data_IF_882734727072
#
_entry.id   IF_882734727072
#
_cell.length_a   1.000
_cell.length_b   1.000
_cell.length_c   1.000
_cell.angle_alpha   90.00
_cell.angle_beta   90.00
_cell.angle_gamma   90.00
#
_symmetry.space_group_name_H-M   'P 1'
#
loop_
_entity.id
_entity.type
_entity.pdbx_description
1 polymer ?
#
# COMPACT_ATOMS: atom_id res chain seq x y z
N UNK A 1 69.95 -44.37 -1.80
CA UNK A 1 68.79 -43.99 -2.25
C UNK A 1 68.58 -42.87 -1.67
N UNK A 2 68.81 -41.25 -2.06
CA UNK A 2 68.42 -40.23 -1.37
C UNK A 2 66.79 -40.18 -1.94
N UNK A 3 65.67 -39.83 -1.02
CA UNK A 3 64.40 -39.62 -0.85
C UNK A 3 64.12 -38.54 -2.35
N UNK A 4 63.63 -38.46 -3.00
CA UNK A 4 63.50 -37.81 -4.41
C UNK A 4 62.35 -36.81 -4.52
N UNK A 5 61.55 -36.29 -3.10
CA UNK A 5 60.54 -35.44 -2.62
C UNK A 5 61.44 -34.84 -1.72
N UNK A 6 61.75 -33.29 -1.24
CA UNK A 6 62.31 -32.63 -0.55
C UNK A 6 60.72 -32.52 0.72
N UNK A 7 61.08 -32.93 1.82
CA UNK A 7 60.11 -32.68 2.89
C UNK A 7 59.05 -31.62 3.09
N UNK A 8 57.87 -31.35 2.37
CA UNK A 8 57.23 -30.00 2.61
C UNK A 8 57.03 -29.71 4.21
N UNK A 9 57.90 -28.69 4.58
CA UNK A 9 57.56 -28.70 5.88
C UNK A 9 56.13 -27.53 5.90
N UNK A 10 55.45 -28.11 7.04
CA UNK A 10 54.26 -27.86 7.13
C UNK A 10 54.37 -25.81 7.67
N UNK A 11 53.31 -25.17 7.46
CA UNK A 11 53.81 -23.49 7.40
C UNK A 11 52.23 -23.60 7.91
N UNK A 12 52.04 -23.33 9.48
CA UNK A 12 50.85 -22.50 10.15
C UNK A 12 50.79 -21.63 9.63
N UNK A 13 51.51 -20.10 9.40
CA UNK A 13 51.17 -19.15 8.63
C UNK A 13 50.24 -19.69 7.48
N UNK A 14 50.61 -20.65 6.76
CA UNK A 14 49.68 -20.87 5.27
C UNK A 14 48.64 -21.48 5.29
N UNK A 15 48.38 -21.98 6.72
CA UNK A 15 46.82 -23.09 7.26
C UNK A 15 46.07 -21.49 7.72
N UNK A 16 46.96 -20.90 8.60
CA UNK A 16 46.52 -19.81 9.35
C UNK A 16 45.33 -18.84 8.34
N UNK A 17 45.95 -18.95 7.58
CA UNK A 17 45.46 -17.48 5.93
C UNK A 17 44.41 -18.33 5.51
N UNK A 18 44.54 -19.53 5.05
CA UNK A 18 43.59 -20.35 4.81
C UNK A 18 42.85 -20.18 5.30
N UNK A 19 42.71 -20.63 6.77
CA UNK A 19 41.50 -20.50 7.46
C UNK A 19 40.95 -19.14 7.51
N UNK A 20 41.61 -18.01 7.41
CA UNK A 20 41.01 -16.89 7.85
C UNK A 20 40.44 -16.45 6.42
N UNK A 21 40.40 -16.48 5.48
CA UNK A 21 40.10 -16.52 4.13
C UNK A 21 38.52 -17.37 3.85
N UNK A 22 38.24 -18.00 4.60
CA UNK A 22 37.29 -19.16 4.66
C UNK A 22 36.53 -19.06 5.30
N UNK A 23 36.77 -17.86 6.53
CA UNK A 23 35.76 -17.62 7.51
C UNK A 23 35.03 -16.26 7.02
N UNK A 24 35.92 -15.14 6.40
CA UNK A 24 35.21 -14.32 5.31
C UNK A 24 34.48 -14.43 4.63
N UNK A 25 35.19 -15.56 3.65
CA UNK A 25 33.89 -15.63 2.63
C UNK A 25 32.90 -16.24 2.90
N UNK A 26 32.77 -16.71 4.17
CA UNK A 26 31.28 -17.77 4.97
C UNK A 26 31.07 -16.62 5.31
N UNK A 27 31.17 -15.24 6.24
CA UNK A 27 30.61 -14.31 6.80
C UNK A 27 30.22 -13.08 5.59
N UNK A 28 30.54 -13.01 4.64
CA UNK A 28 30.24 -12.62 3.80
C UNK A 28 29.20 -13.05 2.55
N UNK A 29 28.98 -14.49 2.80
CA UNK A 29 28.18 -15.26 1.95
C UNK A 29 26.65 -15.19 3.08
N UNK A 30 27.23 -15.25 4.31
CA UNK A 30 25.67 -15.42 5.34
C UNK A 30 25.61 -13.67 5.35
N UNK A 31 25.95 -12.85 5.68
CA UNK A 31 25.47 -11.58 5.33
C UNK A 31 24.83 -11.15 4.23
N UNK A 32 25.03 -11.45 3.19
CA UNK A 32 24.28 -11.52 1.85
C UNK A 32 23.09 -12.20 1.87
N UNK A 33 23.40 -13.36 2.22
CA UNK A 33 21.95 -14.17 1.91
C UNK A 33 21.05 -13.20 3.40
N UNK A 34 21.64 -13.03 4.10
CA UNK A 34 20.29 -12.52 5.33
C UNK A 34 20.01 -11.12 4.56
N UNK A 35 20.89 -10.20 4.50
CA UNK A 35 20.17 -8.91 3.44
C UNK A 35 19.16 -9.38 2.44
N UNK A 36 19.15 -10.30 1.54
CA UNK A 36 18.76 -10.56 0.37
C UNK A 36 17.03 -11.10 1.07
N UNK A 37 16.75 -12.05 2.05
CA UNK A 37 16.26 -12.67 2.93
C UNK A 37 15.49 -11.47 3.14
N UNK A 38 16.04 -10.32 4.07
CA UNK A 38 15.54 -9.45 4.64
C UNK A 38 14.69 -8.48 3.47
N UNK A 39 15.36 -8.17 2.09
CA UNK A 39 14.48 -7.20 1.49
C UNK A 39 13.36 -7.99 0.44
N UNK A 40 13.91 -9.80 0.60
CA UNK A 40 12.54 -10.75 -0.18
C UNK A 40 11.20 -10.31 1.08
N UNK A 41 11.39 -10.20 2.54
CA UNK A 41 10.37 -9.99 3.57
C UNK A 41 9.19 -9.13 3.21
N UNK A 42 9.94 -7.97 2.50
CA UNK A 42 9.31 -6.75 3.02
C UNK A 42 8.40 -6.33 1.84
N UNK A 43 8.07 -7.36 0.98
CA UNK A 43 7.55 -7.31 -0.40
C UNK A 43 5.78 -7.49 0.12
N UNK A 44 4.94 -6.47 -0.16
CA UNK A 44 3.98 -6.68 0.92
C UNK A 44 2.85 -7.45 -0.01
N UNK A 45 2.09 -8.25 0.76
CA UNK A 45 1.32 -9.51 -0.33
C UNK A 45 0.38 -9.11 -0.65
N UNK A 46 0.47 -9.66 -2.18
CA UNK A 46 -0.48 -9.33 -2.85
C UNK A 46 -2.04 -9.46 -2.74
N UNK A 47 -2.75 -8.25 -2.78
CA UNK A 47 -3.96 -8.01 -2.41
C UNK A 47 -5.03 -7.61 -3.92
N UNK A 48 -6.19 -8.12 -3.58
CA UNK A 48 -7.41 -8.25 -4.37
C UNK A 48 -8.11 -6.76 -3.80
N UNK A 49 -8.80 -5.86 -4.38
CA UNK A 49 -9.77 -5.04 -3.74
C UNK A 49 -10.44 -4.73 -5.10
N UNK A 50 -12.12 -5.05 -5.12
CA UNK A 50 -12.71 -4.56 -5.97
C UNK A 50 -13.54 -3.07 -5.72
N UNK A 51 -13.52 -2.33 -6.75
CA UNK A 51 -14.57 -0.74 -6.85
C UNK A 51 -15.97 -0.30 -6.73
N UNK A 52 -15.82 -0.36 -6.00
CA UNK A 52 -17.50 0.28 -5.76
C UNK A 52 -17.68 1.66 -5.76
N UNK A 53 -18.42 1.90 -6.91
CA UNK A 53 -19.31 3.27 -6.29
C UNK A 53 -20.47 3.51 -6.24
N UNK A 54 -19.67 4.17 -4.96
CA UNK A 54 -20.57 4.70 -3.58
C UNK A 54 -22.11 5.78 -3.95
N UNK A 55 -21.91 6.42 -5.23
CA UNK A 55 -23.04 7.02 -5.40
C UNK A 55 -24.16 6.31 -6.68
N UNK A 56 -23.60 4.93 -7.40
CA UNK A 56 -24.60 4.39 -7.71
C UNK A 56 -25.70 3.60 -7.38
N UNK A 57 -26.98 3.97 -8.29
CA UNK A 57 -28.25 3.08 -7.58
C UNK A 57 -28.81 1.58 -8.73
N UNK A 58 -29.35 1.24 -8.35
CA UNK A 58 -29.10 0.79 -6.78
C UNK A 58 -27.77 0.96 -6.28
N UNK A 59 -27.44 0.92 -4.64
CA UNK A 59 -26.65 0.86 -3.89
C UNK A 59 -26.02 0.03 -3.73
N UNK A 60 -24.87 -0.54 -3.59
CA UNK A 60 -24.07 -1.93 -3.08
C UNK A 60 -23.66 -1.80 -2.02
N UNK A 61 -24.24 -2.77 -1.34
CA UNK A 61 -24.01 -2.53 0.08
C UNK A 61 -22.71 -3.45 0.95
N UNK A 62 -21.85 -2.69 0.08
CA UNK A 62 -20.77 -2.82 0.75
C UNK A 62 -20.08 -3.31 1.92
N UNK A 63 -20.76 -2.98 3.14
CA UNK A 63 -21.15 -2.87 4.53
C UNK A 63 -21.23 -4.27 4.85
N UNK A 64 -21.84 -5.06 3.88
CA UNK A 64 -22.58 -6.25 4.21
C UNK A 64 -21.57 -7.20 4.21
N UNK A 65 -21.22 -8.11 5.01
CA UNK A 65 -20.70 -9.61 4.90
C UNK A 65 -21.68 -10.31 4.21
N UNK A 66 -22.75 -10.62 3.76
CA UNK A 66 -23.55 -11.26 3.33
C UNK A 66 -23.17 -11.12 1.65
N UNK A 67 -23.23 -12.23 1.18
CA UNK A 67 -22.78 -11.97 -1.06
C UNK A 67 -21.66 -10.93 -0.94
N UNK A 68 -20.30 -10.31 0.16
CA UNK A 68 -19.37 -9.87 -0.57
C UNK A 68 -18.54 -10.90 0.15
N UNK A 69 -17.37 -11.24 -0.57
CA UNK A 69 -16.43 -12.29 -0.43
C UNK A 69 -15.03 -11.18 -0.27
N UNK A 70 -15.34 -9.84 -0.68
CA UNK A 70 -13.67 -8.93 -0.71
C UNK A 70 -13.41 -8.82 1.03
N UNK A 71 -12.00 -8.67 0.76
CA UNK A 71 -11.61 -8.52 2.40
C UNK A 71 -11.20 -6.53 2.18
N UNK A 72 -11.12 -6.42 1.08
CA UNK A 72 -10.54 -5.24 0.27
C UNK A 72 -11.22 -4.08 -0.46
N UNK A 73 -11.31 -3.05 -0.39
CA UNK A 73 -12.17 -2.19 -1.44
C UNK A 73 -11.72 -0.54 -1.72
N UNK A 74 -12.05 -0.57 -3.22
CA UNK A 74 -11.87 1.06 -3.25
C UNK A 74 -12.80 1.39 -3.60
N UNK A 75 -13.46 2.30 -2.56
CA UNK A 75 -14.23 3.21 -3.09
C UNK A 75 -14.31 4.70 -3.82
N UNK A 76 -15.31 4.57 -4.88
CA UNK A 76 -14.92 5.33 -5.64
C UNK A 76 -16.44 6.22 -6.15
N UNK A 77 -16.37 7.94 -6.45
CA UNK A 77 -15.05 8.03 -6.56
C UNK A 77 -15.12 9.38 -6.28
N UNK A 78 -13.75 10.09 -5.78
CA UNK A 78 -13.42 11.63 -5.27
C UNK A 78 -13.26 12.51 -6.09
N UNK A 79 -14.13 13.14 -6.54
CA UNK A 79 -13.76 14.39 -7.77
C UNK A 79 -13.82 16.02 -7.23
N UNK A 80 -13.39 16.62 -7.97
CA UNK A 80 -14.15 18.39 -7.52
C UNK A 80 -15.12 18.25 -7.90
N UNK A 81 -15.80 19.43 -6.50
CA UNK A 81 -17.11 19.69 -6.22
C UNK A 81 -16.96 21.33 -7.02
N UNK A 82 -17.73 21.97 -5.56
CA UNK A 82 -17.06 23.39 -5.91
C UNK A 82 -16.00 24.00 -5.81
N UNK A 83 -14.51 23.75 -6.99
CA UNK A 83 -13.57 24.14 -6.89
C UNK A 83 -12.22 22.96 -6.28
N UNK A 84 -12.30 23.17 -4.98
CA UNK A 84 -11.27 22.40 -4.08
C UNK A 84 -11.70 21.87 -2.93
N UNK A 85 -13.35 21.81 -3.14
CA UNK A 85 -13.66 20.76 -2.29
C UNK A 85 -14.07 19.33 -2.72
N UNK A 86 -13.85 18.14 -2.03
CA UNK A 86 -13.95 16.83 -2.28
C UNK A 86 -15.30 16.78 -2.13
N UNK A 87 -15.64 16.14 -3.22
CA UNK A 87 -17.06 15.57 -3.40
C UNK A 87 -17.43 14.14 -4.07
N UNK A 88 -18.43 13.11 -3.72
CA UNK A 88 -18.36 11.89 -4.25
C UNK A 88 -19.21 12.12 -5.49
N UNK A 89 -18.18 11.88 -6.37
CA UNK A 89 -18.48 11.64 -7.85
C UNK A 89 -19.28 13.29 -8.60
N UNK A 90 -18.93 14.40 -7.73
CA UNK A 90 -19.02 15.70 -8.22
C UNK A 90 -20.07 15.78 -7.67
N UNK A 91 -21.23 15.34 -7.22
CA UNK A 91 -22.43 15.37 -6.99
C UNK A 91 -23.04 15.48 -5.28
N UNK A 92 -22.46 14.91 -4.63
CA UNK A 92 -22.38 14.97 -2.92
C UNK A 92 -21.06 15.49 -2.47
N UNK A 93 -20.81 16.66 -1.70
CA UNK A 93 -20.18 17.21 -0.45
C UNK A 93 -20.30 15.81 0.28
N UNK A 94 -18.75 15.90 0.88
CA UNK A 94 -18.98 14.57 2.23
C UNK A 94 -19.96 14.73 3.43
N UNK A 95 -20.43 16.25 3.51
CA UNK A 95 -21.96 16.11 4.61
C UNK A 95 -23.08 15.37 3.74
N UNK A 96 -22.93 15.86 2.56
CA UNK A 96 -24.45 14.99 1.51
C UNK A 96 -24.27 13.87 1.96
N UNK A 97 -23.12 13.14 1.35
CA UNK A 97 -23.11 12.11 1.22
C UNK A 97 -23.14 11.23 2.55
N UNK A 98 -23.01 11.76 3.78
CA UNK A 98 -23.18 11.64 5.06
C UNK A 98 -24.69 11.34 5.31
N UNK A 99 -25.13 11.95 4.53
CA UNK A 99 -26.79 12.33 5.30
C UNK A 99 -27.47 11.77 4.13
N UNK A 100 -27.28 11.46 2.97
CA UNK A 100 -27.96 10.99 1.94
C UNK A 100 -28.02 9.62 1.88
N UNK A 101 -26.42 9.31 1.84
CA UNK A 101 -25.75 7.90 1.32
C UNK A 101 -25.93 6.87 2.47
N UNK A 102 -25.42 7.16 3.71
CA UNK A 102 -25.31 6.78 4.85
C UNK A 102 -23.59 6.29 4.92
N UNK A 103 -22.81 7.04 4.36
CA UNK A 103 -21.73 6.92 4.41
C UNK A 103 -20.75 6.79 5.04
N UNK A 104 -20.84 7.36 5.90
CA UNK A 104 -20.25 7.31 7.31
C UNK A 104 -20.72 6.35 8.27
N UNK A 105 -21.51 5.90 8.15
CA UNK A 105 -22.24 4.75 8.91
C UNK A 105 -21.85 3.61 8.26
N UNK A 106 -22.03 3.31 6.83
CA UNK A 106 -21.17 2.31 6.59
C UNK A 106 -20.30 2.24 6.41
N UNK A 107 -19.51 3.21 6.10
CA UNK A 107 -18.00 2.81 6.31
C UNK A 107 -17.02 2.20 7.34
N UNK A 108 -17.97 3.07 8.54
CA UNK A 108 -17.88 2.63 10.10
C UNK A 108 -18.17 1.35 10.58
N UNK A 109 -19.04 0.79 9.68
CA UNK A 109 -19.79 -0.26 9.85
C UNK A 109 -18.71 -1.66 9.27
N UNK A 110 -18.25 -1.45 8.02
CA UNK A 110 -17.41 -2.24 7.64
C UNK A 110 -16.12 -2.03 8.01
N UNK A 111 -15.32 -1.15 8.90
CA UNK A 111 -14.37 -1.45 9.50
C UNK A 111 -14.41 -2.31 10.89
N UNK A 112 -15.52 -2.72 11.26
CA UNK A 112 -15.99 -3.39 12.12
C UNK A 112 -15.81 -4.93 12.06
N UNK A 113 -15.80 -5.10 10.51
CA UNK A 113 -15.56 -6.46 9.89
C UNK A 113 -14.31 -6.60 9.90
N UNK A 114 -13.83 -6.37 10.00
CA UNK A 114 -11.58 -6.38 9.12
C UNK A 114 -11.57 -6.41 8.13
N UNK A 115 -12.24 -5.40 7.84
CA UNK A 115 -12.31 -5.26 6.08
C UNK A 115 -11.46 -3.76 5.84
N UNK A 116 -10.62 -3.90 4.58
CA UNK A 116 -9.93 -2.52 4.42
C UNK A 116 -10.93 -1.98 3.28
N UNK A 117 -10.69 -0.28 3.23
CA UNK A 117 -11.29 0.50 2.85
C UNK A 117 -10.27 1.34 1.96
N UNK A 118 -10.03 1.62 1.13
CA UNK A 118 -9.09 2.49 -0.08
C UNK A 118 -10.33 3.36 -0.49
N UNK A 119 -9.72 4.56 -0.65
CA UNK A 119 -10.42 5.66 -1.19
C UNK A 119 -9.91 6.17 -2.55
N UNK A 120 -10.99 5.99 -3.67
CA UNK A 120 -10.32 6.41 -5.12
C UNK A 120 -10.84 7.92 -5.29
N UNK A 121 -9.50 8.44 -6.00
CA UNK A 121 -9.81 9.76 -6.29
C UNK A 121 -9.81 9.83 -7.74
N UNK A 122 -10.14 10.58 -8.76
CA UNK A 122 -10.66 11.01 -9.91
C UNK A 122 -11.57 10.21 -10.64
N UNK A 123 -11.06 8.92 -11.30
CA UNK A 123 -11.86 8.10 -11.98
C UNK A 123 -12.67 8.78 -13.67
N UNK A 124 -13.32 8.03 -14.24
CA UNK A 124 -13.42 8.50 -16.03
C UNK A 124 -14.94 9.52 -15.88
N UNK A 125 -15.43 10.06 -14.79
CA UNK A 125 -16.70 11.23 -14.51
C UNK A 125 -16.20 12.25 -13.62
N UNK A 126 -16.48 13.48 -14.04
CA UNK A 126 -15.96 15.35 -13.37
C UNK A 126 -14.46 15.19 -13.36
N UNK A 127 -14.34 16.30 -12.56
CA UNK A 127 -12.69 16.76 -12.86
C UNK A 127 -12.06 16.59 -11.86
N UNK A 128 -10.79 16.00 -12.07
CA UNK A 128 -10.24 15.46 -10.62
C UNK A 128 -9.56 16.49 -9.61
N UNK A 129 -9.56 16.62 -9.05
CA UNK A 129 -9.17 17.48 -7.72
C UNK A 129 -7.64 18.16 -7.79
N UNK A 130 -6.44 17.33 -8.16
CA UNK A 130 -5.61 18.26 -8.77
C UNK A 130 -5.46 19.26 -10.12
N UNK A 131 -6.59 18.81 -10.93
CA UNK A 131 -6.95 19.84 -11.84
C UNK A 131 -7.66 20.89 -11.83
N UNK A 132 -8.56 20.66 -10.32
CA UNK A 132 -9.28 22.08 -10.37
C UNK A 132 -8.88 22.71 -9.33
N UNK A 133 -7.59 22.78 -8.49
CA UNK A 133 -7.08 22.85 -7.34
C UNK A 133 -5.86 23.84 -7.91
N UNK A 134 -5.84 24.83 -8.09
CA UNK A 134 -4.56 25.81 -8.66
C UNK A 134 -3.56 25.87 -6.92
N UNK A 135 -3.93 25.94 -5.67
CA UNK A 135 -3.23 26.02 -5.07
C UNK A 135 -2.62 25.00 -4.07
N UNK A 136 -1.26 24.51 -3.99
CA UNK A 136 -1.20 23.24 -3.71
C UNK A 136 -1.18 22.62 -1.80
N UNK A 137 -1.50 23.75 -1.24
CA UNK A 137 -2.02 23.43 0.33
C UNK A 137 -3.25 23.41 0.20
N UNK A 138 -4.31 24.08 -0.50
CA UNK A 138 -5.66 23.68 -0.49
C UNK A 138 -6.02 22.23 -1.12
N UNK A 139 -5.19 21.91 -2.47
CA UNK A 139 -5.28 20.47 -2.08
C UNK A 139 -4.83 19.31 -1.60
N UNK A 140 -3.43 19.90 -0.59
CA UNK A 140 -3.57 19.26 0.50
C UNK A 140 -4.37 18.48 1.49
N UNK A 141 -4.88 20.11 1.44
CA UNK A 141 -5.82 19.76 2.77
C UNK A 141 -6.99 19.35 2.34
N UNK A 142 -7.77 19.47 1.04
CA UNK A 142 -8.87 18.24 0.28
C UNK A 142 -8.85 16.74 0.55
N UNK A 143 -7.31 16.30 0.52
CA UNK A 143 -6.79 14.99 0.76
C UNK A 143 -7.55 14.75 1.69
N UNK A 144 -6.85 15.38 3.16
CA UNK A 144 -6.34 15.50 4.30
C UNK A 144 -8.03 15.59 5.12
N UNK A 145 -8.99 15.93 4.35
CA UNK A 145 -10.29 15.91 4.68
C UNK A 145 -10.78 14.73 4.63
N UNK A 146 -10.63 14.18 3.40
CA UNK A 146 -11.15 13.14 3.16
C UNK A 146 -10.32 11.69 4.01
N UNK A 147 -9.30 11.67 4.29
CA UNK A 147 -8.67 10.87 5.25
C UNK A 147 -9.11 10.83 6.77
N UNK A 148 -9.04 12.12 7.05
CA UNK A 148 -9.54 12.77 8.39
C UNK A 148 -10.93 12.14 8.37
N UNK A 149 -11.62 12.30 7.59
CA UNK A 149 -13.29 11.84 7.69
C UNK A 149 -13.92 10.16 7.86
N UNK A 150 -13.04 9.40 6.60
CA UNK A 150 -13.03 8.27 7.09
C UNK A 150 -11.78 7.35 6.72
N UNK A 151 -11.15 7.89 8.06
CA UNK A 151 -10.18 7.11 8.48
C UNK A 151 -9.30 6.43 7.76
N UNK A 152 -8.93 6.78 6.51
CA UNK A 152 -8.45 5.62 5.71
C UNK A 152 -7.09 5.67 6.01
N UNK A 153 -6.12 4.66 5.40
CA UNK A 153 -4.67 4.48 5.14
C UNK A 153 -4.33 4.11 4.40
N UNK A 154 -4.84 4.01 2.85
CA UNK A 154 -4.62 3.95 1.45
C UNK A 154 -6.00 4.94 1.00
N UNK A 155 -5.10 5.37 0.08
CA UNK A 155 -5.59 6.19 -1.07
C UNK A 155 -5.09 5.59 -2.56
N UNK A 156 -6.01 5.31 -3.34
CA UNK A 156 -5.95 5.56 -4.82
C UNK A 156 -6.10 6.47 -5.99
N UNK A 157 -5.33 6.59 -6.85
CA UNK A 157 -5.61 7.83 -7.35
C UNK A 157 -5.60 7.47 -9.16
N UNK A 158 -6.96 6.98 -9.44
CA UNK A 158 -7.15 7.10 -11.01
C UNK A 158 -7.64 7.79 -12.06
N UNK A 159 -6.58 8.37 -12.59
CA UNK A 159 -5.80 9.16 -13.13
C UNK A 159 -5.73 8.79 -14.81
#
# INVERSE_FOLDING_TARGET
MKPVFPGRRFSFLRLFIAILCIALVAAGTWSWITFTRTAAKELPEPWFGGYVDVTATPSYKFESKVGNVYQNMSLGFITAGDGCQPSWGGYYTLDEAASTLDLDSRIAQTYKTDRTITVSFGGQNGTELAAACTDVDALADAYQQVIDRYHVTSLDFDI
#
